data_IF_107313765446
#
_entry.id   IF_107313765446
#
_cell.length_a   1.000
_cell.length_b   1.000
_cell.length_c   1.000
_cell.angle_alpha   90.00
_cell.angle_beta   90.00
_cell.angle_gamma   90.00
#
_symmetry.space_group_name_H-M   'P 1'
#
loop_
_entity.id
_entity.type
_entity.pdbx_description
1 polymer ?
#
# COMPACT_ATOMS: atom_id res chain seq x y z
N UNK A 1 19.16 9.87 8.81
CA UNK A 1 18.44 8.51 9.29
C UNK A 1 18.00 7.81 7.86
N UNK A 2 18.13 6.78 7.95
CA UNK A 2 17.95 5.67 6.86
C UNK A 2 16.61 5.76 6.47
N UNK A 3 16.03 6.22 5.55
CA UNK A 3 14.52 6.11 4.75
C UNK A 3 13.49 4.88 4.46
N UNK A 4 14.69 3.47 4.68
CA UNK A 4 14.56 2.26 4.18
C UNK A 4 13.90 1.07 5.45
N UNK A 5 13.83 1.87 6.82
CA UNK A 5 13.19 1.21 7.89
C UNK A 5 12.00 1.76 8.65
N UNK A 6 10.94 0.86 8.63
CA UNK A 6 9.73 1.51 8.96
C UNK A 6 9.19 0.27 9.93
N UNK A 7 8.17 1.33 11.13
CA UNK A 7 7.81 0.68 12.54
C UNK A 7 8.93 0.55 13.51
N UNK A 8 8.62 0.35 14.57
CA UNK A 8 8.86 0.71 16.16
C UNK A 8 9.26 -1.08 16.75
N UNK A 9 8.53 -1.63 17.56
CA UNK A 9 8.52 -3.01 17.42
C UNK A 9 8.15 -4.24 16.42
N UNK A 10 7.33 -4.23 15.67
CA UNK A 10 6.94 -4.87 14.30
C UNK A 10 7.61 -3.74 13.41
N UNK A 11 8.98 -4.19 12.71
CA UNK A 11 9.52 -3.35 11.85
C UNK A 11 10.26 -4.22 10.90
N UNK A 12 9.78 -2.95 9.65
CA UNK A 12 10.80 -3.65 8.24
C UNK A 12 11.49 -3.21 7.93
N UNK A 13 12.95 -3.59 7.03
CA UNK A 13 13.75 -3.09 6.46
C UNK A 13 13.58 -2.85 5.25
N UNK A 14 13.49 -2.63 4.32
CA UNK A 14 13.51 -2.73 2.59
C UNK A 14 14.49 -2.82 2.43
N UNK A 15 15.39 -3.55 1.14
CA UNK A 15 16.59 -3.30 0.55
C UNK A 15 16.27 -4.15 -1.16
N UNK A 16 17.53 -3.72 -1.73
CA UNK A 16 17.30 -3.90 -3.07
C UNK A 16 17.11 -3.23 -4.24
N UNK A 17 16.98 -3.31 -5.28
CA UNK A 17 16.88 -2.01 -6.82
C UNK A 17 16.35 -3.26 -7.58
N UNK A 18 15.39 -2.40 -8.48
CA UNK A 18 14.58 -2.44 -9.26
C UNK A 18 15.36 -3.79 -10.95
N UNK A 19 16.60 -3.22 -11.05
CA UNK A 19 17.73 -3.62 -11.70
C UNK A 19 18.90 -4.26 -11.02
N UNK A 20 18.80 -4.46 -9.27
CA UNK A 20 19.82 -5.24 -8.88
C UNK A 20 19.68 -6.64 -8.88
N UNK A 21 20.19 -7.28 -8.41
CA UNK A 21 19.78 -9.00 -8.42
C UNK A 21 18.63 -9.66 -7.95
N UNK A 22 18.11 -8.51 -6.95
CA UNK A 22 17.10 -8.96 -6.02
C UNK A 22 16.90 -8.06 -5.35
N UNK A 23 15.28 -8.18 -4.84
CA UNK A 23 15.21 -7.14 -3.77
C UNK A 23 14.40 -7.71 -2.39
N UNK A 24 14.28 -7.61 -1.16
CA UNK A 24 13.63 -8.24 -0.29
C UNK A 24 13.71 -7.20 1.12
N UNK A 25 13.16 -7.85 2.03
CA UNK A 25 12.44 -7.35 3.30
C UNK A 25 13.77 -8.18 4.61
N UNK A 26 13.73 -7.73 5.31
CA UNK A 26 13.83 -8.11 7.00
C UNK A 26 12.70 -7.80 7.69
N UNK A 27 11.97 -8.74 8.34
CA UNK A 27 10.88 -8.35 9.34
C UNK A 27 11.91 -8.26 10.63
N UNK A 28 11.70 -7.36 11.76
CA UNK A 28 12.44 -7.81 12.85
C UNK A 28 10.75 -7.56 14.04
N UNK A 29 11.09 -8.12 15.12
CA UNK A 29 9.65 -8.03 16.30
C UNK A 29 8.41 -8.63 15.72
N UNK A 30 8.39 -10.05 15.00
CA UNK A 30 7.61 -10.61 15.11
C UNK A 30 7.19 -11.78 15.74
N UNK A 31 6.64 -12.07 16.53
CA UNK A 31 5.89 -13.04 17.67
C UNK A 31 6.52 -14.81 17.17
N UNK A 32 6.54 -15.22 18.09
CA UNK A 32 7.06 -16.51 17.85
C UNK A 32 5.72 -17.63 17.58
N UNK A 33 5.43 -18.54 16.73
CA UNK A 33 4.26 -19.58 16.45
C UNK A 33 3.38 -18.96 15.96
N UNK A 34 3.48 -18.16 14.85
CA UNK A 34 2.65 -17.57 14.00
C UNK A 34 2.80 -18.49 12.67
N UNK A 35 1.68 -19.29 12.19
CA UNK A 35 1.97 -20.04 11.11
C UNK A 35 1.93 -19.22 9.57
N UNK A 36 3.14 -19.66 9.16
CA UNK A 36 3.74 -18.93 8.05
C UNK A 36 4.60 -20.04 7.15
N UNK A 37 3.85 -19.90 5.54
CA UNK A 37 4.48 -20.80 4.71
C UNK A 37 4.35 -19.36 2.81
N UNK A 38 5.65 -20.42 2.66
CA UNK A 38 6.08 -19.55 1.26
C UNK A 38 4.59 -18.81 0.48
N UNK A 39 4.26 -20.18 0.45
CA UNK A 39 2.70 -19.98 0.18
C UNK A 39 2.18 -18.34 0.52
N UNK A 40 1.32 -18.81 1.00
CA UNK A 40 0.75 -17.52 1.88
C UNK A 40 1.39 -16.18 1.53
N UNK A 41 2.57 -16.05 1.96
CA UNK A 41 3.42 -14.53 1.19
C UNK A 41 3.38 -14.65 -0.16
N UNK A 42 3.26 -15.85 -1.01
CA UNK A 42 3.21 -15.68 -2.19
C UNK A 42 1.98 -15.14 -2.55
N UNK A 43 1.23 -15.64 -1.88
CA UNK A 43 -0.46 -14.86 -2.66
C UNK A 43 -0.33 -13.77 -2.80
N UNK A 44 -0.19 -12.85 -1.53
CA UNK A 44 0.00 -11.59 -1.62
C UNK A 44 0.96 -10.89 -2.66
N UNK A 45 1.67 -11.70 -2.99
CA UNK A 45 2.70 -10.98 -4.16
C UNK A 45 2.06 -10.96 -5.54
N UNK A 46 1.22 -12.28 -5.32
CA UNK A 46 0.73 -12.38 -6.83
C UNK A 46 -0.19 -11.55 -6.91
N UNK A 47 -0.25 -10.99 -5.88
CA UNK A 47 -1.74 -9.06 -6.36
C UNK A 47 -1.34 -8.68 -6.91
N UNK A 48 0.19 -8.36 -6.29
CA UNK A 48 1.30 -7.36 -6.68
C UNK A 48 1.98 -7.15 -8.35
N UNK A 49 2.46 -8.47 -8.20
CA UNK A 49 3.30 -8.67 -9.70
C UNK A 49 2.87 -7.92 -11.23
N UNK A 50 3.35 -7.58 -12.31
CA UNK A 50 3.20 -7.11 -13.10
C UNK A 50 2.64 -8.29 -13.76
N UNK A 51 2.12 -7.86 -15.05
CA UNK A 51 1.43 -9.06 -16.35
C UNK A 51 0.36 -9.52 -15.78
N UNK A 52 -0.69 -9.49 -15.18
CA UNK A 52 -2.07 -9.78 -14.63
C UNK A 52 -2.99 -9.83 -15.69
N UNK A 53 -2.70 -8.41 -16.59
CA UNK A 53 -4.47 -8.15 -17.61
C UNK A 53 -3.66 -7.41 -18.08
N UNK A 54 -4.98 -7.10 -19.46
CA UNK A 54 -4.22 -6.04 -20.50
C UNK A 54 -4.17 -4.71 -19.92
N UNK A 55 -4.66 -4.16 -19.00
CA UNK A 55 -4.34 -3.18 -17.82
C UNK A 55 -3.21 -3.24 -17.03
N UNK A 56 -2.29 -4.17 -17.22
CA UNK A 56 -0.71 -3.90 -16.64
C UNK A 56 0.39 -4.01 -17.78
N UNK A 57 1.23 -3.76 -17.31
CA UNK A 57 2.96 -3.55 -18.16
C UNK A 57 2.89 -5.48 -18.42
N UNK A 58 3.00 -5.70 -20.12
CA UNK A 58 3.32 -7.41 -20.55
C UNK A 58 4.81 -7.76 -20.23
N UNK A 59 5.31 -6.83 -18.79
CA UNK A 59 6.61 -6.83 -18.15
C UNK A 59 6.45 -8.34 -17.62
N UNK A 60 6.68 -9.59 -17.57
CA UNK A 60 6.08 -11.18 -16.90
C UNK A 60 7.72 -11.34 -15.92
N UNK A 61 7.16 -11.00 -14.51
CA UNK A 61 8.27 -11.24 -13.37
C UNK A 61 7.59 -12.32 -12.59
N UNK A 62 7.97 -13.73 -11.59
CA UNK A 62 7.25 -14.63 -10.89
C UNK A 62 6.93 -14.02 -9.86
N UNK A 63 8.38 -13.14 -9.60
CA UNK A 63 7.82 -12.66 -8.12
C UNK A 63 8.12 -13.67 -6.97
N UNK A 64 8.75 -14.17 -7.15
CA UNK A 64 8.80 -15.85 -6.47
C UNK A 64 10.09 -15.32 -4.78
N UNK A 65 9.10 -15.70 -3.98
CA UNK A 65 9.65 -14.97 -2.46
C UNK A 65 10.13 -16.42 -2.03
N UNK A 66 11.70 -16.04 -1.36
CA UNK A 66 12.59 -17.17 -1.00
C UNK A 66 12.92 -16.88 0.52
N UNK A 67 11.68 -17.44 1.61
CA UNK A 67 12.42 -17.82 3.57
C UNK A 67 13.62 -18.39 3.74
N UNK A 68 14.73 -16.58 3.75
CA UNK A 68 15.91 -17.72 4.18
C UNK A 68 16.54 -18.06 5.82
N UNK A 69 15.14 -17.01 6.50
CA UNK A 69 15.58 -16.83 8.28
C UNK A 69 14.28 -16.84 8.90
N UNK A 70 14.24 -17.13 10.23
CA UNK A 70 12.72 -16.91 11.20
C UNK A 70 11.42 -17.82 11.27
N UNK A 71 11.63 -18.77 10.20
CA UNK A 71 10.88 -19.37 10.10
C UNK A 71 11.42 -21.27 9.81
N UNK A 72 10.75 -21.96 11.28
CA UNK A 72 10.79 -23.26 11.30
C UNK A 72 9.57 -24.28 11.31
N UNK A 73 9.85 -25.63 10.46
CA UNK A 73 8.69 -26.26 10.38
C UNK A 73 7.12 -25.39 10.23
N UNK A 74 6.93 -24.66 9.45
CA UNK A 74 5.83 -23.51 9.12
C UNK A 74 5.60 -22.66 9.82
N UNK A 75 6.12 -22.30 11.49
CA UNK A 75 5.95 -21.41 12.33
C UNK A 75 7.05 -20.53 12.34
N UNK A 76 6.36 -18.97 12.69
CA UNK A 76 7.97 -17.97 12.96
C UNK A 76 8.42 -18.25 14.41
N UNK A 77 9.87 -18.08 14.39
CA UNK A 77 10.54 -18.65 15.89
C UNK A 77 10.59 -16.91 16.55
N UNK A 78 10.70 -15.90 16.10
CA UNK A 78 10.91 -14.82 17.00
C UNK A 78 11.65 -14.40 16.17
N UNK A 79 12.95 -14.67 15.70
CA UNK A 79 13.73 -14.04 15.31
C UNK A 79 13.36 -13.40 13.69
N UNK A 80 14.69 -12.72 13.50
CA UNK A 80 14.65 -11.66 12.32
C UNK A 80 13.78 -12.70 10.81
N UNK A 81 13.05 -12.09 10.46
CA UNK A 81 12.18 -13.14 9.30
C UNK A 81 12.94 -12.32 7.90
N UNK A 82 13.83 -12.78 6.89
CA UNK A 82 14.55 -12.55 5.67
C UNK A 82 13.73 -13.32 4.85
N UNK A 83 13.22 -11.86 3.47
CA UNK A 83 13.11 -12.38 2.37
C UNK A 83 13.35 -12.06 1.48
N UNK A 84 13.42 -12.58 0.27
CA UNK A 84 14.13 -12.38 -1.20
C UNK A 84 13.10 -13.05 -2.14
N UNK A 85 13.17 -11.57 -3.06
CA UNK A 85 12.32 -11.96 -4.63
C UNK A 85 13.94 -11.48 -5.55
N UNK A 86 14.43 -13.08 -6.41
CA UNK A 86 14.97 -12.13 -7.53
C UNK A 86 14.22 -11.97 -8.47
N UNK A 87 15.48 -10.79 -9.13
CA UNK A 87 15.15 -9.95 -10.30
C UNK A 87 15.60 -11.05 -11.54
N UNK A 88 14.32 -11.52 -12.59
CA UNK A 88 14.87 -12.65 -13.91
C UNK A 88 14.37 -11.79 -15.00
N UNK A 89 13.40 -10.74 -15.33
CA UNK A 89 13.43 -9.79 -16.61
C UNK A 89 13.57 -8.61 -16.76
N UNK A 90 15.60 -8.55 -16.17
CA UNK A 90 15.96 -6.79 -15.95
C UNK A 90 16.54 -6.51 -17.26
N UNK A 91 15.75 -5.42 -18.19
CA UNK A 91 16.33 -5.05 -19.38
C UNK A 91 16.83 -4.02 -19.70
N UNK A 92 17.87 -3.61 -19.53
CA UNK A 92 18.76 -2.15 -18.75
C UNK A 92 18.72 -1.57 -19.96
N UNK A 93 18.63 -2.34 -21.43
CA UNK A 93 19.03 -1.47 -22.77
C UNK A 93 17.38 -0.21 -23.11
N UNK A 94 16.28 -0.89 -22.41
CA UNK A 94 15.21 -0.22 -22.18
C UNK A 94 15.23 1.55 -22.25
N UNK A 95 16.16 1.69 -21.23
CA UNK A 95 16.58 3.10 -20.48
C UNK A 95 17.71 4.24 -20.95
N UNK A 96 18.70 3.72 -22.26
CA UNK A 96 19.21 3.98 -22.94
C UNK A 96 18.89 5.35 -23.19
N UNK A 97 17.35 5.95 -23.58
CA UNK A 97 16.82 7.09 -24.48
C UNK A 97 16.71 7.88 -22.99
N UNK A 98 16.58 7.77 -22.08
CA UNK A 98 15.96 8.66 -20.75
C UNK A 98 17.51 8.99 -20.15
N UNK A 99 18.56 8.37 -20.83
CA UNK A 99 19.48 8.42 -19.44
C UNK A 99 19.65 10.01 -19.14
N UNK A 100 19.82 10.56 -20.16
CA UNK A 100 20.86 11.83 -19.92
C UNK A 100 19.64 13.03 -20.25
N UNK A 101 17.63 12.89 -19.63
CA UNK A 101 17.48 13.45 -19.28
C UNK A 101 16.32 13.43 -18.31
N UNK A 102 15.65 13.87 -17.46
CA UNK A 102 14.39 14.26 -16.15
C UNK A 102 12.68 13.69 -16.84
N UNK A 103 12.52 12.83 -16.66
CA UNK A 103 11.22 12.07 -16.99
C UNK A 103 10.02 12.91 -16.16
N UNK A 104 8.97 13.52 -16.73
CA UNK A 104 7.86 14.43 -15.94
C UNK A 104 7.26 13.44 -14.85
N UNK A 105 7.39 13.89 -14.10
CA UNK A 105 6.69 13.32 -12.99
C UNK A 105 7.22 12.16 -11.88
N UNK A 106 8.40 11.73 -12.72
CA UNK A 106 9.27 10.93 -11.72
C UNK A 106 10.58 11.57 -10.91
N UNK A 107 10.80 10.33 -10.22
CA UNK A 107 11.99 11.54 -9.12
C UNK A 107 13.52 11.63 -9.81
N UNK A 108 14.16 11.60 -10.78
CA UNK A 108 14.94 11.62 -11.79
C UNK A 108 15.86 12.46 -11.26
N UNK A 109 14.99 14.06 -11.31
CA UNK A 109 15.81 15.02 -10.78
C UNK A 109 16.13 15.45 -9.57
N UNK A 110 15.24 14.97 -8.99
CA UNK A 110 15.11 14.72 -7.06
C UNK A 110 16.53 13.96 -6.60
N UNK A 111 16.54 12.84 -7.08
CA UNK A 111 17.58 11.75 -7.18
C UNK A 111 18.72 12.35 -7.39
N UNK A 112 19.04 13.01 -8.69
CA UNK A 112 20.44 13.71 -8.88
C UNK A 112 20.84 14.81 -7.82
N UNK A 113 19.39 15.52 -7.97
CA UNK A 113 20.00 16.79 -6.44
C UNK A 113 20.11 16.35 -5.39
N UNK A 114 19.75 15.00 -4.98
CA UNK A 114 19.84 14.47 -3.39
C UNK A 114 21.29 13.54 -3.54
N UNK A 115 21.49 13.08 -4.25
CA UNK A 115 22.63 11.82 -4.13
C UNK A 115 23.52 12.10 -5.20
N UNK A 116 23.44 13.25 -6.31
CA UNK A 116 24.60 13.45 -6.91
C UNK A 116 25.06 12.52 -8.07
N UNK A 117 24.36 11.44 -7.73
CA UNK A 117 24.03 9.83 -8.77
C UNK A 117 22.99 9.27 -8.84
N UNK A 118 22.42 9.15 -10.02
CA UNK A 118 21.38 8.24 -10.22
C UNK A 118 21.62 7.12 -10.77
N UNK A 119 21.00 6.10 -10.41
CA UNK A 119 21.02 4.68 -11.58
C UNK A 119 19.33 5.08 -12.44
N UNK A 120 19.81 5.58 -14.01
CA UNK A 120 18.66 5.26 -14.40
C UNK A 120 17.98 4.42 -14.86
N UNK A 121 18.57 3.02 -14.78
CA UNK A 121 17.92 2.14 -15.17
C UNK A 121 16.33 1.93 -14.34
N UNK A 122 15.38 2.70 -14.95
CA UNK A 122 14.06 1.52 -14.77
C UNK A 122 14.04 2.25 -13.03
N UNK A 123 15.16 3.13 -12.59
CA UNK A 123 14.08 4.39 -11.39
C UNK A 123 14.58 3.71 -9.83
N UNK A 124 15.37 2.50 -9.57
CA UNK A 124 15.78 2.01 -8.55
C UNK A 124 15.23 1.67 -7.62
N UNK A 125 15.57 2.54 -6.62
CA UNK A 125 14.67 2.61 -5.29
C UNK A 125 13.18 3.09 -5.48
N UNK A 126 12.86 4.13 -5.99
CA UNK A 126 11.72 4.72 -6.64
C UNK A 126 10.61 4.25 -7.83
N UNK A 127 11.16 2.86 -8.22
CA UNK A 127 10.71 1.96 -8.75
C UNK A 127 9.18 1.18 -8.15
N UNK A 128 8.17 1.22 -8.76
CA UNK A 128 6.66 0.02 -8.22
C UNK A 128 7.69 -1.22 -7.55
N UNK A 129 8.72 -1.79 -8.18
CA UNK A 129 9.21 -2.89 -7.80
C UNK A 129 9.77 -2.73 -6.19
N UNK A 130 10.33 -1.40 -5.32
CA UNK A 130 10.30 -1.55 -4.24
C UNK A 130 9.37 -2.00 -3.39
N UNK A 131 7.90 -2.37 -3.64
CA UNK A 131 6.83 -2.47 -3.37
C UNK A 131 6.76 -3.92 -2.93
N UNK A 132 7.53 -4.76 -3.46
CA UNK A 132 7.52 -6.68 -3.11
C UNK A 132 7.98 -6.61 -1.82
N UNK A 133 8.98 -5.59 -0.91
CA UNK A 133 9.66 -5.58 0.15
C UNK A 133 7.85 -5.33 1.09
N UNK A 134 7.35 -4.04 0.67
CA UNK A 134 6.27 -3.80 1.70
C UNK A 134 5.57 -4.96 1.83
N UNK A 135 5.03 -5.73 0.51
CA UNK A 135 4.33 -6.62 0.46
C UNK A 135 4.32 -7.59 1.12
N UNK A 136 5.44 -8.49 0.85
CA UNK A 136 6.17 -9.46 1.72
C UNK A 136 5.79 -9.29 3.68
N UNK A 137 6.62 -8.15 3.66
CA UNK A 137 6.44 -8.07 5.43
C UNK A 137 5.15 -7.59 5.58
N UNK A 138 3.88 -6.72 4.81
CA UNK A 138 2.78 -6.97 5.29
C UNK A 138 1.86 -8.38 5.50
N UNK A 139 2.32 -9.41 4.23
CA UNK A 139 1.19 -10.71 4.25
C UNK A 139 2.19 -11.15 5.91
N UNK A 140 3.43 -11.07 6.24
CA UNK A 140 3.72 -11.36 7.96
C UNK A 140 2.98 -10.57 8.61
N UNK A 141 2.55 -9.35 8.23
CA UNK A 141 1.86 -8.94 9.63
C UNK A 141 0.46 -8.94 9.47
N UNK A 142 -0.04 -9.31 8.47
CA UNK A 142 -1.27 -9.28 8.00
C UNK A 142 -2.01 -10.94 8.66
N UNK A 143 -1.10 -11.72 8.45
CA UNK A 143 -1.22 -13.23 9.31
C UNK A 143 -1.09 -13.03 10.66
N UNK A 144 -0.37 -12.60 11.38
CA UNK A 144 -0.92 -11.37 12.78
C UNK A 144 -1.73 -11.44 13.49
N UNK A 145 -2.42 -10.14 12.57
CA UNK A 145 -3.79 -9.81 12.55
C UNK A 145 -4.81 -10.70 12.63
N UNK A 146 -4.60 -11.77 11.58
CA UNK A 146 -5.62 -13.28 11.41
C UNK A 146 -5.48 -13.72 12.65
N UNK A 147 -4.39 -13.89 13.35
CA UNK A 147 -4.83 -14.62 14.36
C UNK A 147 -5.31 -13.78 15.66
N UNK A 148 -5.28 -12.86 16.05
CA UNK A 148 -6.27 -11.69 16.13
C UNK A 148 -7.61 -11.48 16.16
N UNK A 149 -7.95 -12.14 14.90
CA UNK A 149 -9.59 -11.91 14.22
C UNK A 149 -9.78 -10.54 14.00
N UNK A 150 -8.87 -10.16 13.50
CA UNK A 150 -8.19 -8.71 12.36
C UNK A 150 -8.39 -8.49 11.15
N UNK A 151 -9.66 -8.58 10.71
CA UNK A 151 -9.36 -8.40 8.74
C UNK A 151 -9.43 -7.45 8.29
N UNK A 152 -8.98 -7.38 7.35
CA UNK A 152 -8.75 -5.91 6.01
C UNK A 152 -9.24 -6.53 5.08
N UNK A 153 -9.78 -5.29 4.19
CA UNK A 153 -10.81 -5.56 3.09
C UNK A 153 -10.64 -4.21 2.41
N UNK A 154 -9.59 -4.36 1.33
CA UNK A 154 -8.64 -3.81 0.70
C UNK A 154 -9.15 -3.64 -0.87
N UNK A 155 -9.61 -2.66 -1.88
CA UNK A 155 -10.27 -2.86 -2.92
C UNK A 155 -10.03 -1.14 -3.84
N UNK A 156 -10.33 -1.46 -5.13
CA UNK A 156 -10.83 0.06 -5.68
C UNK A 156 -11.54 0.62 -5.82
N UNK A 157 -11.75 1.53 -5.30
CA UNK A 157 -12.92 2.68 -5.34
C UNK A 157 -13.15 2.79 -6.54
N UNK A 158 -12.11 3.84 -7.12
CA UNK A 158 -12.53 4.75 -8.61
C UNK A 158 -11.10 4.41 -9.34
N UNK A 159 -11.35 4.24 -10.28
CA UNK A 159 -10.56 4.88 -11.81
C UNK A 159 -11.34 5.88 -12.57
N UNK A 160 -9.99 6.89 -12.38
CA UNK A 160 -10.40 7.90 -13.22
C UNK A 160 -12.04 8.47 -12.83
N UNK A 161 -12.71 8.51 -13.86
CA UNK A 161 -13.88 9.31 -13.36
C UNK A 161 -14.75 8.31 -13.04
N UNK A 162 -14.41 6.99 -13.26
CA UNK A 162 -15.67 6.10 -12.75
C UNK A 162 -15.33 5.26 -11.03
N UNK A 163 -16.46 6.03 -10.47
CA UNK A 163 -16.04 5.87 -8.66
C UNK A 163 -17.82 5.00 -8.62
N UNK A 164 -17.76 3.88 -7.70
CA UNK A 164 -18.71 2.98 -7.22
C UNK A 164 -19.56 3.94 -5.86
N UNK A 165 -20.65 3.78 -5.99
CA UNK A 165 -21.32 4.48 -5.01
C UNK A 165 -21.52 3.41 -3.76
N UNK A 166 -21.17 4.17 -2.41
CA UNK A 166 -21.40 3.44 -0.82
C UNK A 166 -22.23 2.11 -0.98
N UNK A 167 -23.53 2.50 -1.56
CA UNK A 167 -24.71 1.77 -1.61
C UNK A 167 -24.62 0.72 -2.60
N UNK A 168 -23.76 0.83 -3.47
CA UNK A 168 -23.43 -0.45 -4.45
C UNK A 168 -22.41 -1.57 -4.63
N UNK A 169 -21.70 -1.55 -3.15
CA UNK A 169 -20.73 -2.62 -2.89
C UNK A 169 -21.24 -3.68 -3.15
N UNK A 170 -20.69 -5.15 -3.45
CA UNK A 170 -20.83 -6.62 -3.43
C UNK A 170 -19.05 -6.73 -3.14
N UNK A 171 -18.82 -7.18 -1.81
CA UNK A 171 -17.39 -7.33 -1.73
C UNK A 171 -17.38 -8.94 -1.66
N UNK A 172 -17.74 -9.61 -2.41
CA UNK A 172 -17.57 -11.06 -2.68
C UNK A 172 -16.84 -11.09 -4.16
N UNK A 173 -16.99 -10.22 -5.16
CA UNK A 173 -16.50 -9.81 -6.45
C UNK A 173 -15.37 -9.13 -7.05
N UNK A 174 -14.82 -8.67 -5.64
CA UNK A 174 -13.74 -8.16 -5.47
C UNK A 174 -12.33 -9.06 -6.18
N UNK A 175 -12.04 -10.04 -5.76
CA UNK A 175 -11.37 -10.85 -6.64
C UNK A 175 -11.98 -11.54 -8.15
N UNK A 176 -12.95 -11.54 -8.43
CA UNK A 176 -13.47 -11.88 -9.87
C UNK A 176 -12.90 -11.19 -11.07
N UNK A 177 -12.41 -10.12 -10.81
CA UNK A 177 -12.06 -8.96 -11.67
C UNK A 177 -11.10 -8.13 -11.32
N UNK A 178 -10.14 -8.18 -12.56
CA UNK A 178 -8.77 -7.36 -12.47
C UNK A 178 -8.40 -6.21 -12.14
N UNK A 179 -9.51 -5.20 -12.16
CA UNK A 179 -9.31 -3.87 -11.42
C UNK A 179 -9.88 -4.30 -9.88
N UNK A 180 -10.15 -5.29 -8.56
CA UNK A 180 -10.39 -5.30 -7.39
C UNK A 180 -11.32 -4.40 -7.35
N UNK A 181 -12.47 -4.28 -8.18
CA UNK A 181 -13.79 -3.63 -7.81
C UNK A 181 -14.60 -4.30 -7.43
N UNK A 182 -15.55 -4.08 -5.99
CA UNK A 182 -16.43 -4.26 -5.62
C UNK A 182 -17.72 -4.02 -6.22
N UNK A 183 -17.54 -4.18 -7.69
CA UNK A 183 -19.20 -3.94 -8.33
C UNK A 183 -18.35 -4.47 -9.72
N UNK A 184 -18.90 -5.22 -9.89
CA UNK A 184 -18.90 -6.23 -11.88
C UNK A 184 -19.26 -4.94 -12.87
N UNK A 185 -20.33 -4.21 -12.50
CA UNK A 185 -20.73 -3.36 -13.43
C UNK A 185 -20.04 -2.41 -13.66
N UNK A 186 -19.51 -1.62 -12.65
CA UNK A 186 -18.44 -0.41 -12.51
C UNK A 186 -17.16 -0.96 -12.86
N UNK A 187 -16.76 -2.50 -12.43
CA UNK A 187 -15.54 -3.17 -13.11
C UNK A 187 -15.46 -3.03 -15.02
N UNK A 188 -16.76 -3.23 -15.31
CA UNK A 188 -16.97 -3.12 -17.01
C UNK A 188 -16.34 -1.33 -17.34
N UNK A 189 -17.19 -0.41 -16.75
CA UNK A 189 -17.42 0.73 -17.09
C UNK A 189 -15.69 1.42 -17.03
N UNK A 190 -15.08 0.64 -15.66
CA UNK A 190 -13.68 1.22 -15.60
C UNK A 190 -12.76 0.67 -16.75
N UNK A 191 -12.99 -0.89 -17.09
CA UNK A 191 -12.32 -1.25 -18.04
C UNK A 191 -12.37 -0.70 -19.34
N UNK A 192 -14.01 0.01 -19.89
CA UNK A 192 -13.70 0.63 -21.16
C UNK A 192 -13.37 2.05 -20.92
N UNK A 193 -12.92 2.71 -19.95
CA UNK A 193 -12.40 4.00 -19.89
C UNK A 193 -10.84 4.06 -20.03
N UNK A 194 -10.11 2.72 -19.07
CA UNK A 194 -9.03 2.27 -19.55
C UNK A 194 -8.58 1.91 -20.77
N UNK A 195 -9.21 1.56 -21.38
CA UNK A 195 -8.95 1.01 -23.24
C UNK A 195 -8.82 2.52 -24.02
N UNK A 196 -9.76 3.19 -23.44
CA UNK A 196 -9.51 4.24 -24.39
C UNK A 196 -8.76 5.12 -23.87
N UNK A 197 -8.14 5.80 -22.67
CA UNK A 197 -6.50 5.84 -21.83
C UNK A 197 -5.72 4.90 -22.79
N UNK A 198 -5.48 3.75 -23.17
CA UNK A 198 -4.80 3.17 -24.15
C UNK A 198 -4.92 3.48 -25.26
N UNK A 199 -5.75 3.98 -25.73
CA UNK A 199 -5.71 4.28 -27.06
C UNK A 199 -5.28 5.36 -27.36
N UNK A 200 -5.75 6.18 -26.35
CA UNK A 200 -4.40 7.84 -26.30
C UNK A 200 -3.44 7.61 -25.65
N UNK A 201 -3.06 6.65 -25.30
CA UNK A 201 -1.26 6.56 -25.17
C UNK A 201 -1.13 7.33 -23.72
N UNK A 202 -2.26 7.41 -23.03
CA UNK A 202 -2.29 7.75 -21.42
C UNK A 202 -2.44 6.79 -20.54
N UNK A 203 -2.51 7.38 -19.48
CA UNK A 203 -2.82 6.71 -17.89
C UNK A 203 -3.82 7.41 -17.27
N UNK A 204 -4.18 6.83 -15.65
CA UNK A 204 -5.17 7.10 -15.15
C UNK A 204 -4.84 6.32 -13.61
N UNK A 205 -5.13 7.57 -12.99
CA UNK A 205 -5.10 7.12 -11.42
C UNK A 205 -6.59 6.78 -10.72
N UNK A 206 -6.68 6.98 -9.58
CA UNK A 206 -7.80 6.40 -9.38
C UNK A 206 -7.88 6.31 -7.62
N UNK A 207 -9.01 5.70 -6.61
CA UNK A 207 -8.62 5.57 -5.44
C UNK A 207 -8.97 4.28 -5.04
N UNK A 208 -8.44 3.80 -3.54
CA UNK A 208 -8.14 2.77 -2.89
C UNK A 208 -8.97 3.18 -1.68
N UNK A 209 -9.63 1.58 -1.75
CA UNK A 209 -10.42 1.79 -0.25
C UNK A 209 -9.78 1.10 0.85
N UNK A 210 -9.69 0.68 1.76
CA UNK A 210 -9.12 -0.70 2.79
C UNK A 210 -10.26 -0.20 4.09
N UNK A 211 -11.31 -0.87 4.35
CA UNK A 211 -11.62 -1.27 5.54
C UNK A 211 -10.80 -2.50 6.62
N UNK A 212 -10.89 -2.00 7.32
CA UNK A 212 -10.07 -2.91 8.96
C UNK A 212 -11.26 -2.91 9.73
N UNK A 213 -11.85 -4.45 9.58
CA UNK A 213 -12.50 -4.16 10.82
C UNK A 213 -12.46 -5.90 12.17
N UNK A 214 -13.00 -5.88 13.29
CA UNK A 214 -12.00 -6.57 14.60
C UNK A 214 -10.98 -5.65 14.91
N UNK A 215 -10.61 -4.40 15.10
CA UNK A 215 -9.58 -3.45 15.71
C UNK A 215 -10.45 -3.26 17.31
N UNK A 216 -9.49 -3.86 18.20
CA UNK A 216 -9.99 -2.90 19.43
C UNK A 216 -9.88 -2.06 19.98
N UNK A 217 -10.49 -1.13 20.58
CA UNK A 217 -11.01 0.05 21.44
C UNK A 217 -9.72 0.48 22.02
N UNK A 218 -8.83 1.61 21.59
CA UNK A 218 -7.88 1.91 22.86
C UNK A 218 -6.46 1.67 22.10
N UNK A 219 -6.26 1.21 20.51
CA UNK A 219 -5.12 1.61 20.12
C UNK A 219 -4.51 2.65 19.23
N UNK A 220 -3.34 2.67 19.17
CA UNK A 220 -3.00 4.31 18.62
C UNK A 220 -2.34 5.26 20.07
N UNK A 221 -1.87 6.37 19.79
CA UNK A 221 -1.17 7.28 21.02
C UNK A 221 -1.48 8.43 20.68
N UNK A 222 -1.83 9.47 21.64
CA UNK A 222 -2.10 10.95 21.42
C UNK A 222 -1.35 11.72 20.91
N UNK A 223 -1.26 12.83 20.29
CA UNK A 223 -0.51 13.68 19.90
C UNK A 223 0.36 13.45 18.50
N UNK A 224 1.13 12.45 18.81
CA UNK A 224 2.29 12.79 17.35
C UNK A 224 1.89 11.27 16.53
N UNK A 225 1.77 10.49 17.64
CA UNK A 225 1.93 8.83 17.11
C UNK A 225 0.26 8.16 17.04
N UNK A 226 -0.47 9.38 16.51
CA UNK A 226 -1.62 8.97 16.42
C UNK A 226 -1.79 7.56 15.31
N UNK A 227 -3.10 6.84 15.78
CA UNK A 227 -3.31 5.82 14.65
C UNK A 227 -3.71 6.30 13.14
N UNK A 228 -4.24 7.40 13.01
CA UNK A 228 -4.51 7.93 11.71
C UNK A 228 -3.66 8.68 11.15
N UNK A 229 -2.43 9.53 11.95
CA UNK A 229 -1.10 10.31 11.44
C UNK A 229 -0.49 8.85 11.10
N UNK A 230 -0.24 7.77 11.71
CA UNK A 230 0.59 6.94 11.09
C UNK A 230 0.38 5.90 9.88
N UNK A 231 -1.14 5.93 10.00
CA UNK A 231 -1.61 5.19 8.85
C UNK A 231 -1.69 5.97 7.73
N UNK A 232 -1.86 7.44 7.97
CA UNK A 232 -1.47 8.38 6.80
C UNK A 232 0.47 8.63 6.36
N UNK A 233 0.91 8.59 7.09
CA UNK A 233 2.19 8.40 6.66
C UNK A 233 2.71 6.66 6.27
N UNK A 234 2.55 5.92 6.54
CA UNK A 234 2.86 4.69 6.30
C UNK A 234 1.83 4.79 4.40
N UNK A 235 0.67 4.49 4.30
CA UNK A 235 -0.02 4.74 2.80
C UNK A 235 0.73 5.93 2.11
N UNK A 236 1.17 6.98 2.89
CA UNK A 236 1.82 8.26 1.84
C UNK A 236 2.71 8.35 1.11
N UNK A 237 4.10 7.11 2.12
CA UNK A 237 4.80 6.77 1.87
C UNK A 237 5.16 5.45 0.86
N UNK A 238 3.94 5.27 0.05
CA UNK A 238 4.08 4.43 -1.14
C UNK A 238 3.79 5.39 -2.55
N UNK A 239 4.87 5.10 -3.26
CA UNK A 239 4.69 6.10 -4.45
C UNK A 239 3.67 5.70 -5.46
N UNK A 240 3.59 6.99 -6.08
CA UNK A 240 2.16 7.36 -6.24
C UNK A 240 0.77 8.28 -5.64
N UNK A 241 1.62 7.50 -4.41
CA UNK A 241 0.01 8.12 -3.31
C UNK A 241 0.34 9.46 -3.41
N UNK A 242 -1.12 10.56 -3.54
CA UNK A 242 -1.32 11.98 -3.45
C UNK A 242 -1.64 12.54 -2.17
N UNK A 243 -2.81 11.44 -1.71
CA UNK A 243 -3.69 11.91 -0.62
C UNK A 243 -3.99 10.67 0.32
N UNK A 244 -4.55 10.54 1.46
CA UNK A 244 -5.04 9.87 2.52
C UNK A 244 -6.29 10.25 2.94
N UNK A 245 -7.07 9.90 3.42
CA UNK A 245 -8.43 10.16 4.33
C UNK A 245 -8.84 9.18 4.90
N UNK A 246 -9.34 9.30 5.78
CA UNK A 246 -9.65 8.68 7.41
C UNK A 246 -10.95 9.33 7.28
N UNK A 247 -12.24 8.21 7.68
CA UNK A 247 -13.43 8.18 7.96
C UNK A 247 -14.44 9.29 6.52
N UNK A 248 -14.91 10.14 6.90
CA UNK A 248 -15.50 11.38 5.99
C UNK A 248 -14.33 11.60 4.96
N UNK A 249 -13.27 12.09 5.78
CA UNK A 249 -11.82 12.43 4.86
C UNK A 249 -12.18 14.68 4.80
N UNK A 250 -11.95 14.36 3.80
CA UNK A 250 -12.63 15.80 3.25
C UNK A 250 -13.92 16.56 3.34
N UNK A 251 -14.82 15.40 2.82
CA UNK A 251 -16.25 15.52 3.22
C UNK A 251 -16.49 16.52 4.27
N UNK A 252 -16.10 16.14 5.74
CA UNK A 252 -16.00 17.03 6.58
C UNK A 252 -16.32 18.43 6.75
N UNK A 253 -15.43 18.83 5.88
CA UNK A 253 -15.17 20.55 5.78
C UNK A 253 -16.82 20.87 5.11
N UNK A 254 -17.33 20.30 4.67
CA UNK A 254 -18.80 21.18 4.49
C UNK A 254 -20.31 20.72 5.42
N UNK A 255 -19.57 19.70 6.59
CA UNK A 255 -20.42 19.05 7.53
C UNK A 255 -20.61 19.81 8.49
N UNK A 256 -21.37 20.20 9.21
CA UNK A 256 -22.05 20.12 10.72
C UNK A 256 -21.56 19.83 11.98
N UNK A 257 -20.78 20.14 12.82
CA UNK A 257 -20.71 19.22 14.25
C UNK A 257 -21.87 18.60 14.62
N UNK A 258 -22.69 19.06 14.78
CA UNK A 258 -24.23 17.99 14.91
C UNK A 258 -24.61 16.99 14.08
N UNK A 259 -24.15 16.94 12.76
CA UNK A 259 -24.42 15.62 12.09
C UNK A 259 -23.01 14.68 12.07
N UNK A 260 -21.82 15.48 12.04
CA UNK A 260 -20.45 14.97 11.78
C UNK A 260 -20.04 13.93 13.22
N UNK A 261 -21.09 14.47 14.53
CA UNK A 261 -20.60 13.80 15.59
C UNK A 261 -21.16 12.59 15.62
N UNK A 262 -20.34 10.97 15.39
CA UNK A 262 -20.87 9.97 15.93
C UNK A 262 -21.26 10.06 17.23
N UNK A 263 -22.68 9.80 17.49
CA UNK A 263 -23.29 9.47 18.65
C UNK A 263 -22.73 7.94 19.52
N UNK A 264 -22.41 7.83 20.90
CA UNK A 264 -22.53 6.58 21.44
C UNK A 264 -23.65 6.19 21.45
N UNK A 265 -23.86 5.08 21.61
CA UNK A 265 -25.07 4.14 22.03
C UNK A 265 -24.74 3.43 22.96
N UNK A 266 -25.57 2.58 24.20
CA UNK A 266 -25.34 1.04 24.66
C UNK A 266 -26.45 0.08 24.05
N UNK A 267 -25.85 -0.88 23.59
CA UNK A 267 -26.21 -2.10 23.42
C UNK A 267 -26.07 -3.54 24.44
N UNK A 268 -26.96 -3.83 24.92
CA UNK A 268 -26.05 -5.21 25.42
C UNK A 268 -25.02 -4.63 26.80
N UNK A 269 -24.91 -3.73 26.90
CA UNK A 269 -23.56 -3.70 28.14
C UNK A 269 -22.27 -2.68 27.39
N UNK A 270 -22.84 -2.97 26.09
CA UNK A 270 -21.51 -2.45 24.81
C UNK A 270 -21.97 -1.30 24.35
N UNK A 271 -20.61 -0.36 24.53
CA UNK A 271 -20.53 1.00 23.64
C UNK A 271 -20.28 0.94 22.45
N UNK A 272 -21.21 1.11 21.96
CA UNK A 272 -21.12 1.33 19.96
C UNK A 272 -21.12 3.03 19.33
N UNK A 273 -21.07 3.12 18.24
CA UNK A 273 -21.65 4.17 17.81
C UNK A 273 -22.43 4.03 16.28
N UNK A 274 -23.91 5.06 16.53
CA UNK A 274 -24.43 5.30 15.28
C UNK A 274 -24.27 5.67 13.84
N UNK A 275 -23.00 5.83 13.75
CA UNK A 275 -22.16 6.21 12.56
C UNK A 275 -21.04 6.52 12.72
N UNK A 276 -19.92 6.95 11.34
CA UNK A 276 -18.49 6.17 11.89
C UNK A 276 -17.89 7.17 10.97
N UNK A 277 -18.31 8.41 10.90
CA UNK A 277 -17.93 9.47 10.41
C UNK A 277 -16.25 9.79 10.63
N UNK A 278 -16.05 9.62 11.54
CA UNK A 278 -14.73 10.03 12.23
C UNK A 278 -14.09 8.22 11.55
N UNK A 279 -14.43 7.23 11.04
CA UNK A 279 -13.40 6.14 10.44
C UNK A 279 -13.05 5.43 11.97
N UNK A 280 -13.78 5.30 12.98
CA UNK A 280 -13.06 4.42 13.68
C UNK A 280 -12.24 4.54 14.41
N UNK A 281 -11.66 6.11 14.50
CA UNK A 281 -10.50 6.64 14.93
C UNK A 281 -11.04 7.97 15.98
N UNK A 282 -10.95 8.07 17.01
CA UNK A 282 -11.31 9.32 18.10
C UNK A 282 -9.65 9.92 18.86
N UNK A 283 -9.61 11.41 18.65
CA UNK A 283 -8.19 11.43 19.63
C UNK A 283 -7.31 10.74 19.02
N UNK A 284 -7.05 10.35 17.78
CA UNK A 284 -5.78 9.32 17.31
C UNK A 284 -6.08 7.82 17.93
N UNK A 285 -6.80 7.66 18.48
CA UNK A 285 -7.02 5.96 18.75
C UNK A 285 -8.25 5.32 18.50
N UNK A 286 -7.69 4.32 18.32
CA UNK A 286 -9.30 3.39 17.83
C UNK A 286 -10.34 2.82 18.88
N UNK A 287 -11.37 3.20 18.33
CA UNK A 287 -12.58 3.37 18.76
C UNK A 287 -13.61 1.52 18.86
N UNK A 288 -13.43 1.07 18.30
CA UNK A 288 -13.60 -0.14 18.19
C UNK A 288 -14.88 -0.38 17.13
N UNK A 289 -14.88 0.34 16.17
CA UNK A 289 -15.73 0.40 14.81
C UNK A 289 -14.63 0.37 13.65
N UNK A 290 -15.01 0.26 12.45
CA UNK A 290 -14.54 -0.54 11.50
C UNK A 290 -13.51 0.81 10.64
N UNK A 291 -11.76 0.68 11.01
CA UNK A 291 -11.30 2.18 10.12
C UNK A 291 -11.14 2.07 8.94
N UNK A 292 -11.83 3.24 8.42
CA UNK A 292 -12.47 2.95 7.03
C UNK A 292 -10.66 4.26 6.12
N UNK A 293 -10.21 3.89 5.74
CA UNK A 293 -8.72 4.43 5.06
C UNK A 293 -8.81 4.47 3.74
N UNK A 294 -8.58 5.46 2.73
CA UNK A 294 -8.62 5.96 1.79
C UNK A 294 -7.69 5.89 1.17
N UNK A 295 -7.03 5.91 -0.22
CA UNK A 295 -5.55 6.29 -1.36
C UNK A 295 -5.74 7.02 -2.30
N UNK A 296 -5.45 8.17 -2.06
CA UNK A 296 -5.80 8.40 -3.60
C UNK A 296 -4.01 8.34 -4.95
N UNK A 297 -4.21 8.05 -5.91
CA UNK A 297 -3.43 7.18 -6.66
C UNK A 297 -3.41 8.11 -7.89
N UNK A 298 -2.06 8.83 -8.26
CA UNK A 298 -1.86 9.54 -9.03
C UNK A 298 -1.64 8.70 -10.47
N UNK A 299 -2.01 9.13 -11.55
CA UNK A 299 -1.91 8.84 -12.98
C UNK A 299 -0.25 8.03 -13.48
N UNK A 300 0.05 6.83 -13.84
CA UNK A 300 1.23 6.82 -14.28
C UNK A 300 2.12 7.91 -15.18
N UNK A 301 3.60 8.35 -14.77
CA UNK A 301 4.02 9.46 -15.37
C UNK A 301 4.42 8.95 -16.69
N UNK A 302 5.17 7.87 -16.34
CA UNK A 302 5.49 7.41 -18.19
C UNK A 302 4.49 7.02 -19.00
N UNK A 303 4.63 7.91 -19.97
CA UNK A 303 3.13 7.79 -21.16
C UNK A 303 3.66 7.77 -22.24
N UNK A 304 3.48 7.82 -23.26
CA UNK A 304 4.03 7.57 -24.90
C UNK A 304 3.29 8.90 -25.34
N UNK A 305 2.87 9.39 -25.06
CA UNK A 305 2.46 11.03 -25.53
C UNK A 305 4.03 12.18 -25.30
N UNK A 306 3.70 12.76 -26.01
CA UNK A 306 5.21 13.65 -26.64
C UNK A 306 4.81 14.93 -24.97
N UNK A 307 5.84 14.75 -24.18
CA UNK A 307 6.17 15.29 -23.21
C UNK A 307 7.28 16.87 -22.92
N UNK A 308 7.13 17.65 -22.41
CA UNK A 308 8.19 18.99 -22.50
C UNK A 308 8.74 18.54 -20.87
N UNK A 309 10.62 18.27 -21.53
CA UNK A 309 11.04 18.10 -20.50
C UNK A 309 12.63 19.05 -20.61
N UNK A 310 13.12 18.30 -19.74
CA UNK A 310 14.99 19.11 -19.55
C UNK A 310 16.33 18.10 -19.14
N UNK A 311 16.95 18.40 -20.45
CA UNK A 311 18.16 17.19 -20.34
C UNK A 311 18.97 17.44 -18.74
N UNK A 312 20.15 16.79 -18.76
CA UNK A 312 20.76 16.83 -17.59
C UNK A 312 21.93 18.41 -18.21
N UNK A 313 21.65 19.03 -19.28
CA UNK A 313 23.04 20.29 -19.29
C UNK A 313 21.59 21.69 -19.59
N UNK A 314 20.47 21.34 -18.91
CA UNK A 314 19.27 22.69 -18.91
C UNK A 314 18.84 22.50 -20.40
N UNK A 315 18.89 22.10 -21.13
CA UNK A 315 18.26 22.66 -22.08
C UNK A 315 16.92 21.63 -22.40
N UNK A 316 15.85 22.71 -22.54
CA UNK A 316 14.33 21.97 -23.05
C UNK A 316 14.53 21.66 -24.24
N UNK A 317 13.94 20.18 -23.94
CA UNK A 317 13.66 18.98 -24.83
C UNK A 317 12.39 18.37 -25.12
N UNK A 318 11.90 18.00 -25.70
CA UNK A 318 10.28 16.88 -26.24
C UNK A 318 11.13 15.50 -25.81
N UNK A 319 10.15 14.76 -25.11
CA UNK A 319 10.07 13.26 -24.85
C UNK A 319 9.10 12.35 -25.57
N UNK A 320 8.74 11.48 -25.70
CA UNK A 320 7.47 10.45 -25.66
C UNK A 320 8.13 9.41 -25.02
N UNK A 321 7.77 8.43 -24.03
CA UNK A 321 8.51 7.23 -23.22
C UNK A 321 8.20 6.60 -23.80
N UNK A 322 8.66 5.71 -24.89
CA UNK A 322 8.72 4.17 -25.39
C UNK A 322 8.53 3.66 -24.52
N UNK A 323 8.32 2.25 -24.10
CA UNK A 323 8.19 0.87 -23.57
C UNK A 323 7.10 0.30 -22.80
N UNK A 324 7.03 -0.53 -21.86
CA UNK A 324 6.27 -1.12 -21.28
C UNK A 324 5.31 -0.57 -19.59
N UNK A 325 4.55 0.15 -19.95
CA UNK A 325 4.12 1.02 -18.42
C UNK A 325 2.96 0.29 -18.58
N UNK A 326 2.38 1.07 -17.57
CA UNK A 326 0.82 0.47 -16.78
C UNK A 326 0.10 1.78 -17.03
N UNK A 327 -1.14 1.64 -17.74
CA UNK A 327 -1.98 2.51 -17.91
C UNK A 327 -2.56 3.01 -16.46
N UNK A 328 -2.63 2.00 -15.50
CA UNK A 328 -3.09 1.95 -14.35
C UNK A 328 -2.43 1.35 -13.90
N UNK A 329 -1.67 1.82 -12.57
CA UNK A 329 -1.03 1.23 -11.41
C UNK A 329 -2.29 0.56 -10.19
N UNK A 330 -3.54 1.50 -9.91
CA UNK A 330 -4.35 1.16 -8.68
C UNK A 330 -4.64 -0.21 -8.16
N UNK A 331 -4.95 -1.26 -9.07
CA UNK A 331 -5.33 -2.58 -8.81
C UNK A 331 -4.11 -3.40 -8.54
N UNK A 332 -2.49 -2.76 -8.88
CA UNK A 332 -1.49 -3.49 -7.82
C UNK A 332 -1.03 -2.82 -6.68
N UNK A 333 -1.50 -1.86 -6.67
CA UNK A 333 -1.67 -0.72 -5.58
C UNK A 333 -2.86 -1.20 -4.08
N UNK A 334 -3.30 -2.00 -4.92
CA UNK A 334 -4.52 -2.20 -3.74
C UNK A 334 -3.39 -3.30 -2.33
N UNK A 335 -3.12 -4.07 -2.68
CA UNK A 335 -2.10 -5.04 -1.81
C UNK A 335 -1.36 -4.24 -1.41
N UNK A 336 -0.58 -3.35 -1.47
CA UNK A 336 0.57 -2.54 -1.05
C UNK A 336 -0.21 -1.48 -0.03
N UNK A 337 -1.18 -0.87 0.22
CA UNK A 337 -2.00 -0.17 1.03
C UNK A 337 -2.35 -1.37 1.94
N UNK A 338 -3.18 -2.23 1.32
CA UNK A 338 -3.34 -3.32 2.65
C UNK A 338 -1.92 -3.72 3.62
N UNK A 339 -1.37 -3.73 3.13
CA UNK A 339 0.09 -4.36 3.52
C UNK A 339 1.09 -3.62 4.68
N UNK A 340 0.87 -1.82 4.24
CA UNK A 340 1.43 -0.59 5.04
C UNK A 340 0.40 -0.79 5.77
N UNK A 341 -1.14 -0.85 6.25
CA UNK A 341 -1.83 -0.80 6.75
C UNK A 341 -1.49 -2.05 7.81
N UNK A 342 -1.28 -3.14 7.73
CA UNK A 342 -1.28 -3.90 8.07
C UNK A 342 0.10 -4.01 9.11
N UNK A 343 1.36 -3.51 8.36
CA UNK A 343 2.65 -3.10 9.12
C UNK A 343 1.87 -2.13 10.29
N UNK A 344 1.25 -1.29 10.01
CA UNK A 344 1.31 -0.12 11.08
C UNK A 344 -0.17 -0.56 11.92
N UNK A 345 -0.47 -1.34 11.86
CA UNK A 345 -1.84 -1.60 13.23
C UNK A 345 -0.74 -2.95 14.00
N UNK A 346 0.05 -3.71 13.09
CA UNK A 346 0.25 -4.77 14.24
C UNK A 346 1.53 -4.17 14.55
N UNK A 347 2.42 -2.87 14.36
CA UNK A 347 2.79 -2.46 15.47
C UNK A 347 2.64 -1.29 16.60
N UNK A 348 1.03 -1.09 15.84
CA UNK A 348 0.81 0.17 17.03
C UNK A 348 -0.06 -0.98 18.23
N UNK A 349 -0.52 -2.16 17.64
CA UNK A 349 -1.08 -3.23 18.62
C UNK A 349 0.14 -4.09 19.64
N UNK A 350 0.96 -4.13 19.36
CA UNK A 350 2.75 -4.69 19.86
C UNK A 350 3.05 -3.15 20.98
N UNK A 351 2.89 -2.04 20.39
CA UNK A 351 2.94 -0.98 21.57
C UNK A 351 1.71 -0.75 22.20
N UNK A 352 0.96 -1.07 22.10
CA UNK A 352 -0.09 -1.16 23.40
C UNK A 352 -0.07 -1.83 24.69
N UNK A 353 0.50 -2.85 24.46
CA UNK A 353 1.17 -4.14 25.37
C UNK A 353 1.58 -3.48 26.42
N UNK A 354 2.32 -2.60 26.86
CA UNK A 354 2.60 -1.87 28.08
C UNK A 354 2.10 -0.48 28.65
N UNK A 355 0.64 -0.06 27.94
CA UNK A 355 -0.46 0.82 28.23
C UNK A 355 -1.24 0.75 29.31
N UNK A 356 -0.91 -0.45 29.99
CA UNK A 356 -1.89 -0.86 31.20
C UNK A 356 -1.31 -1.61 31.84
N UNK A 357 -0.96 -1.90 33.52
CA UNK A 357 0.16 -2.39 34.56
C UNK A 357 -1.25 -3.85 34.01
N UNK A 358 -2.74 -3.80 33.80
CA UNK A 358 -3.18 -5.40 33.68
C UNK A 358 -2.96 -5.82 33.07
N UNK A 359 -1.97 -5.51 31.95
CA UNK A 359 -1.79 -6.11 30.40
C UNK A 359 -0.74 -6.59 30.86
N UNK A 360 0.59 -6.22 31.26
CA UNK A 360 1.74 -6.92 31.64
C UNK A 360 1.72 -7.92 33.06
N UNK A 361 0.80 -7.60 34.50
CA UNK A 361 0.32 -8.71 35.15
C UNK A 361 -0.45 -10.09 34.23
N UNK A 362 -1.13 -9.63 33.21
CA UNK A 362 -1.98 -10.73 32.40
C UNK A 362 -0.66 -11.65 31.72
N UNK A 363 0.68 -11.31 31.68
CA UNK A 363 1.82 -12.33 31.02
C UNK A 363 2.69 -12.46 31.98
N UNK A 364 3.21 -11.68 32.92
CA UNK A 364 3.97 -12.06 34.51
C UNK A 364 3.33 -12.57 35.58
N UNK A 365 1.88 -12.63 36.04
CA UNK A 365 1.45 -12.97 36.61
C UNK A 365 0.22 -14.45 36.62
#
# INVERSE_FOLDING_TARGET
>A
MAGSTFGTLFRITTWGESHGPALGVVVDGCPAGIPLTTDYIQAFLDRRKPGQSKFTTARRESDTVEILSGVFEGYTTGTPISLVVRNNDQRSHDYNNIKDCYRPGHADYTFDKKYGLRDYRGGGRTSGRETIGRVAGGAVASRILECLGIKLTTYTKAIGPVSIPSDAYDYSVINENRLYMPNSEYAQQAAAYLEQCISDQDSSGGLIECIIEGMPAGVGEPVFDKLDASLAKAVMSIGAVKGVEIGDGFSVTSSKGSINNDSFISENGQVLKQTNHSGGILGGISDGSSIILRAAIKPTPSISQPQKTVNTAGENIEIAISGRHDPVIVPRAVVVVESMAAITLTDLLMQNMTSRIEYLKNIYL
#
